data_IF_148590865123
#
_entry.id   IF_148590865123
#
_cell.length_a   1.000
_cell.length_b   1.000
_cell.length_c   1.000
_cell.angle_alpha   90.00
_cell.angle_beta   90.00
_cell.angle_gamma   90.00
#
_symmetry.space_group_name_H-M   'P 1'
#
loop_
_entity.id
_entity.type
_entity.pdbx_description
1 polymer ?
#
# COMPACT_ATOMS: atom_id res chain seq x y z
N UNK A 1 -14.56 8.66 4.36
CA UNK A 1 -15.99 9.49 3.79
C UNK A 1 -15.65 10.98 3.34
N UNK A 2 -15.49 12.17 4.42
CA UNK A 2 -14.72 13.55 3.97
C UNK A 2 -13.36 13.47 3.29
N UNK A 3 -12.29 12.90 3.61
CA UNK A 3 -11.11 13.18 3.05
C UNK A 3 -11.17 12.23 1.21
N UNK A 4 -11.70 11.39 1.04
CA UNK A 4 -12.37 10.42 0.25
C UNK A 4 -12.81 11.19 -1.04
N UNK A 5 -13.69 11.77 -0.60
CA UNK A 5 -14.66 12.45 -1.26
C UNK A 5 -14.05 14.25 -1.93
N UNK A 6 -13.52 14.70 -0.73
CA UNK A 6 -12.40 15.78 -1.17
C UNK A 6 -11.36 15.10 -2.35
N UNK A 7 -10.13 14.42 -2.54
CA UNK A 7 -9.66 13.94 -3.40
C UNK A 7 -9.96 13.46 -4.23
N UNK A 8 -11.28 12.77 -4.23
CA UNK A 8 -12.22 12.38 -5.85
C UNK A 8 -12.91 14.06 -6.53
N UNK A 9 -13.57 14.94 -5.64
CA UNK A 9 -13.86 16.31 -5.87
C UNK A 9 -12.85 17.15 -6.38
N UNK A 10 -11.44 17.16 -6.10
CA UNK A 10 -10.39 17.38 -6.80
C UNK A 10 -10.14 17.05 -8.11
N UNK A 11 -10.37 15.74 -8.32
CA UNK A 11 -10.06 15.10 -9.40
C UNK A 11 -11.04 15.32 -10.36
N UNK A 12 -11.79 15.02 -10.36
CA UNK A 12 -13.49 15.29 -10.98
C UNK A 12 -13.28 16.45 -11.67
N UNK A 13 -13.08 17.40 -10.70
CA UNK A 13 -13.23 18.93 -11.01
C UNK A 13 -11.57 19.27 -11.58
N UNK A 14 -10.82 18.78 -12.18
CA UNK A 14 -9.67 18.78 -12.28
C UNK A 14 -8.38 19.83 -11.67
N UNK A 15 -8.87 19.79 -10.18
CA UNK A 15 -8.07 20.63 -9.51
C UNK A 15 -6.38 20.68 -9.30
N UNK A 16 -5.92 20.51 -10.00
CA UNK A 16 -4.81 19.78 -9.95
C UNK A 16 -3.68 19.98 -8.89
N UNK A 17 -3.63 21.58 -8.95
CA UNK A 17 -2.45 21.80 -8.01
C UNK A 17 -3.07 21.91 -6.44
N UNK A 18 -4.79 21.55 -6.07
CA UNK A 18 -5.17 21.35 -5.09
C UNK A 18 -4.78 20.23 -4.67
N UNK A 19 -5.20 19.02 -5.50
CA UNK A 19 -4.70 17.70 -5.40
C UNK A 19 -3.37 17.03 -5.24
N UNK A 20 -2.31 17.89 -5.75
CA UNK A 20 -0.80 17.60 -5.31
C UNK A 20 -0.24 18.35 -3.87
N UNK A 21 -1.13 19.51 -3.52
CA UNK A 21 -0.82 20.30 -2.60
C UNK A 21 -1.17 19.25 -1.20
N UNK A 22 -2.77 19.06 -1.40
CA UNK A 22 -3.26 17.41 -0.42
C UNK A 22 -2.03 16.53 -0.47
N UNK A 23 -1.52 15.63 -1.62
CA UNK A 23 -0.88 14.89 -1.00
C UNK A 23 0.33 15.06 -0.79
N UNK A 24 0.97 16.27 -1.48
CA UNK A 24 2.11 16.67 -0.77
C UNK A 24 1.78 16.56 1.01
N UNK A 25 0.89 17.40 1.56
CA UNK A 25 0.72 17.45 2.79
C UNK A 25 0.26 16.62 3.64
N UNK A 26 -0.40 15.10 3.08
CA UNK A 26 -0.61 14.10 3.38
C UNK A 26 1.39 12.75 3.47
N UNK A 27 1.89 13.53 2.85
CA UNK A 27 3.07 12.75 2.84
C UNK A 27 3.88 13.32 3.74
N UNK A 28 3.69 14.29 4.65
CA UNK A 28 4.45 14.98 5.35
C UNK A 28 3.86 15.08 6.80
N UNK A 29 4.84 14.21 7.63
CA UNK A 29 3.69 13.82 8.98
C UNK A 29 2.58 13.31 9.14
N UNK A 30 2.18 12.33 7.80
CA UNK A 30 1.13 11.21 7.85
C UNK A 30 -0.22 11.52 8.83
N UNK A 31 -0.36 12.55 8.80
CA UNK A 31 -1.37 12.77 9.49
C UNK A 31 -2.88 11.37 8.93
N UNK A 32 -3.68 10.96 10.63
CA UNK A 32 -4.50 10.15 10.23
C UNK A 32 -5.77 10.54 10.94
N UNK A 33 -6.60 9.82 10.94
CA UNK A 33 -8.12 9.83 11.12
C UNK A 33 -8.07 9.74 12.76
N UNK A 34 -9.23 9.85 13.11
CA UNK A 34 -9.10 9.16 14.99
C UNK A 34 -9.43 7.79 15.10
N UNK A 35 -9.52 6.89 14.04
CA UNK A 35 -8.64 5.76 14.48
C UNK A 35 -8.01 5.50 13.87
N UNK A 36 -6.94 6.03 13.57
CA UNK A 36 -5.09 5.98 13.22
C UNK A 36 -5.06 5.08 11.78
N UNK A 37 -6.38 6.03 10.89
CA UNK A 37 -5.78 5.38 9.53
C UNK A 37 -5.35 6.62 8.64
N UNK A 38 -4.03 6.31 8.31
CA UNK A 38 -3.47 7.76 7.30
C UNK A 38 -4.35 8.39 6.13
N UNK A 39 -4.37 9.35 6.13
CA UNK A 39 -5.45 10.02 5.29
C UNK A 39 -5.21 9.94 3.48
N UNK A 40 -3.32 9.60 3.67
CA UNK A 40 -3.00 9.43 2.08
C UNK A 40 -3.92 8.14 1.91
N UNK A 41 -3.80 7.14 2.14
CA UNK A 41 -4.33 5.89 1.86
C UNK A 41 -5.76 6.44 1.82
N UNK A 42 -6.56 7.20 2.18
CA UNK A 42 -7.78 7.39 2.22
C UNK A 42 -8.14 7.95 0.88
N UNK A 43 -7.27 9.35 0.27
CA UNK A 43 -7.39 9.73 -0.63
C UNK A 43 -6.36 8.83 -1.96
N UNK A 44 -6.10 8.28 -1.22
CA UNK A 44 -5.43 7.30 -3.29
C UNK A 44 -6.54 5.78 -3.45
N UNK A 45 -6.95 5.44 -2.13
CA UNK A 45 -8.20 4.60 -2.14
C UNK A 45 -9.79 5.17 -2.77
N UNK A 46 -10.12 6.64 -2.38
CA UNK A 46 -11.10 7.33 -3.06
C UNK A 46 -10.99 7.36 -4.73
N UNK A 47 -9.78 7.72 -5.04
CA UNK A 47 -9.56 8.13 -6.45
C UNK A 47 -8.99 6.63 -6.90
N UNK A 48 -8.75 5.57 -6.70
CA UNK A 48 -8.10 4.41 -7.64
C UNK A 48 -9.71 3.52 -7.45
N UNK A 49 -10.74 3.34 -6.64
CA UNK A 49 -11.85 2.92 -6.61
C UNK A 49 -12.81 3.67 -7.52
N UNK A 50 -12.48 5.13 -7.40
CA UNK A 50 -13.57 5.52 -8.38
C UNK A 50 -13.22 5.08 -10.13
N UNK A 51 -11.97 5.15 -10.32
CA UNK A 51 -11.71 5.84 -11.76
C UNK A 51 -10.98 4.54 -12.22
N UNK A 52 -10.56 3.07 -11.29
CA UNK A 52 -9.86 1.90 -12.07
C UNK A 52 -10.86 1.07 -12.90
N UNK A 53 -12.22 1.09 -12.15
CA UNK A 53 -13.50 0.00 -13.11
C UNK A 53 -12.96 0.61 -14.71
N UNK A 54 -12.80 1.64 -14.83
CA UNK A 54 -12.58 1.97 -16.28
C UNK A 54 -11.32 2.20 -16.88
N UNK A 55 -10.09 1.44 -17.66
CA UNK A 55 -9.09 1.45 -17.90
C UNK A 55 -8.93 2.32 -19.02
N UNK A 56 -9.74 2.48 -20.15
CA UNK A 56 -9.86 3.37 -21.50
C UNK A 56 -9.22 4.65 -20.96
N UNK A 57 -9.41 5.66 -21.58
CA UNK A 57 -8.70 6.88 -21.65
C UNK A 57 -10.41 8.00 -20.76
N UNK A 58 -11.47 7.14 -20.48
CA UNK A 58 -12.27 7.56 -20.06
C UNK A 58 -12.07 7.77 -18.57
N UNK A 59 -11.62 7.08 -18.02
CA UNK A 59 -11.39 6.29 -16.24
C UNK A 59 -9.95 6.83 -15.82
N UNK A 60 -9.44 5.74 -15.52
CA UNK A 60 -7.71 5.37 -14.93
C UNK A 60 -6.76 6.28 -15.49
N UNK A 61 -6.90 5.95 -16.71
CA UNK A 61 -5.83 6.18 -17.97
C UNK A 61 -6.07 7.23 -18.50
N UNK A 62 -7.37 7.87 -18.49
CA UNK A 62 -7.57 9.44 -18.94
C UNK A 62 -6.94 10.32 -17.53
N UNK A 63 -7.57 10.38 -16.31
CA UNK A 63 -7.26 10.95 -15.46
C UNK A 63 -5.95 11.11 -15.25
N UNK A 64 -5.33 10.37 -15.21
CA UNK A 64 -3.36 10.31 -14.91
C UNK A 64 -2.70 10.81 -16.35
N UNK A 65 -3.16 10.48 -17.57
CA UNK A 65 -2.52 11.60 -18.72
C UNK A 65 -3.11 13.07 -18.50
N UNK A 66 -4.67 13.34 -17.89
CA UNK A 66 -4.54 14.75 -17.99
C UNK A 66 -3.92 15.38 -16.65
N UNK A 67 -3.84 15.29 -15.99
CA UNK A 67 -3.32 15.22 -14.56
C UNK A 67 -1.73 15.65 -14.82
N UNK A 68 -0.69 14.46 -15.26
CA UNK A 68 0.66 15.00 -15.81
C UNK A 68 1.15 15.39 -16.86
N UNK A 69 -0.40 15.44 -17.57
CA UNK A 69 0.17 16.77 -18.89
C UNK A 69 -0.07 18.44 -17.62
N UNK A 70 -1.22 18.48 -17.07
CA UNK A 70 -1.38 19.72 -16.43
C UNK A 70 0.03 19.75 -15.30
N UNK A 71 0.69 18.61 -14.63
CA UNK A 71 1.73 19.04 -13.82
C UNK A 71 2.63 18.13 -14.20
N UNK A 72 3.74 18.40 -15.62
CA UNK A 72 4.60 16.99 -15.60
C UNK A 72 5.31 17.06 -14.78
N UNK A 73 5.66 17.38 -13.21
CA UNK A 73 6.57 17.52 -11.95
C UNK A 73 6.08 16.75 -10.51
N UNK A 74 4.35 16.34 -10.93
CA UNK A 74 3.59 15.96 -9.89
C UNK A 74 3.95 14.74 -9.75
N UNK A 75 4.21 14.34 -8.44
CA UNK A 75 4.73 13.31 -7.95
C UNK A 75 2.89 11.98 -7.90
N UNK A 76 2.28 12.69 -7.72
CA UNK A 76 0.87 12.00 -7.35
C UNK A 76 0.56 11.62 -8.98
N UNK A 77 0.44 12.54 -9.71
CA UNK A 77 0.34 12.18 -11.38
C UNK A 77 1.08 11.49 -11.79
N UNK A 78 2.30 10.93 -11.61
CA UNK A 78 3.09 10.17 -12.14
C UNK A 78 2.88 8.60 -11.14
N UNK A 79 2.58 8.33 -10.14
CA UNK A 79 2.39 7.31 -9.35
C UNK A 79 0.68 6.81 -9.63
N UNK A 80 -0.40 7.70 -9.97
CA UNK A 80 -1.44 7.51 -10.63
C UNK A 80 -1.30 6.58 -11.78
N UNK A 81 -0.16 7.20 -12.91
CA UNK A 81 0.29 6.66 -14.23
C UNK A 81 0.86 5.23 -14.01
N UNK A 82 1.44 5.06 -13.09
CA UNK A 82 1.72 3.61 -12.62
C UNK A 82 0.59 2.73 -11.98
N UNK A 83 -0.47 3.04 -11.51
CA UNK A 83 -1.50 2.26 -10.81
C UNK A 83 -2.26 2.21 -11.79
N UNK A 84 -2.14 2.59 -13.35
CA UNK A 84 -2.90 2.73 -14.44
C UNK A 84 -2.63 1.18 -14.92
N UNK A 85 -1.30 0.67 -14.68
CA UNK A 85 -1.01 -0.44 -14.98
C UNK A 85 -1.84 -1.75 -13.94
N UNK A 86 -1.19 -1.45 -12.85
CA UNK A 86 -2.37 -2.13 -11.92
C UNK A 86 -3.41 -2.54 -12.34
N UNK A 87 -4.16 -1.48 -12.32
CA UNK A 87 -5.74 -1.09 -12.93
C UNK A 87 -6.35 -1.95 -14.15
N UNK A 88 -5.19 -2.52 -14.82
CA UNK A 88 -5.26 -2.74 -16.22
C UNK A 88 -5.23 -4.49 -16.00
N UNK A 89 -4.40 -4.65 -15.18
CA UNK A 89 -4.02 -6.22 -14.97
C UNK A 89 -5.35 -6.55 -14.08
N UNK A 90 -5.43 -6.19 -13.05
CA UNK A 90 -7.07 -6.41 -12.19
C UNK A 90 -8.26 -6.74 -13.21
N UNK A 91 -8.51 -5.92 -13.88
CA UNK A 91 -9.19 -5.60 -14.98
C UNK A 91 -9.08 -6.96 -16.05
N UNK A 92 -7.95 -7.13 -16.39
CA UNK A 92 -7.62 -8.04 -17.65
C UNK A 92 -7.75 -9.85 -16.42
N UNK A 93 -7.30 -9.38 -15.15
CA UNK A 93 -7.66 -10.81 -14.57
C UNK A 93 -9.20 -11.31 -14.18
N UNK A 94 -9.84 -10.03 -13.65
CA UNK A 94 -11.35 -10.23 -13.87
C UNK A 94 -11.20 -10.47 -12.05
N UNK A 95 -12.58 -10.54 -11.54
CA UNK A 95 -13.37 -11.06 -10.37
C UNK A 95 -12.72 -12.55 -9.93
N UNK A 96 -12.84 -12.88 -8.95
CA UNK A 96 -12.59 -14.55 -8.76
C UNK A 96 -11.22 -14.67 -8.26
N UNK A 97 -10.97 -15.50 -7.98
CA UNK A 97 -9.89 -16.80 -7.06
C UNK A 97 -9.34 -16.79 -8.19
N UNK A 98 -7.43 -17.09 -7.78
CA UNK A 98 -6.78 -17.01 -8.72
C UNK A 98 -6.57 -18.19 -9.64
N UNK A 99 -6.91 -18.97 -8.67
CA UNK A 99 -7.22 -20.60 -9.20
C UNK A 99 -8.56 -21.01 -10.69
N UNK A 100 -9.38 -20.02 -10.21
CA UNK A 100 -10.21 -19.70 -11.64
C UNK A 100 -9.85 -18.76 -12.88
N UNK A 101 -9.11 -18.15 -12.44
CA UNK A 101 -8.66 -17.75 -13.91
C UNK A 101 -7.83 -18.01 -14.96
N UNK A 102 -8.21 -17.80 -16.24
CA UNK A 102 -7.46 -18.52 -17.23
C UNK A 102 -6.19 -18.28 -17.28
N UNK A 103 -5.68 -19.79 -17.67
CA UNK A 103 -4.08 -19.71 -17.89
C UNK A 103 -3.04 -18.66 -18.65
N UNK A 104 -4.07 -17.96 -19.83
CA UNK A 104 -3.78 -17.26 -20.64
C UNK A 104 -3.49 -16.25 -19.97
N UNK A 105 -4.24 -15.56 -18.90
CA UNK A 105 -4.33 -13.98 -18.45
C UNK A 105 -3.02 -13.79 -17.89
N UNK A 106 -2.29 -14.89 -17.09
CA UNK A 106 -1.21 -14.59 -16.48
C UNK A 106 0.04 -14.10 -17.24
N UNK A 107 -0.01 -14.33 -18.61
CA UNK A 107 1.61 -13.79 -18.98
C UNK A 107 1.17 -12.19 -19.32
N UNK A 108 -0.43 -11.78 -19.75
CA UNK A 108 -0.33 -11.04 -19.97
C UNK A 108 -0.34 -9.74 -18.63
N UNK A 109 -0.77 -10.27 -17.52
CA UNK A 109 -1.19 -9.72 -15.57
C UNK A 109 0.39 -9.73 -15.73
N UNK A 110 1.55 -10.46 -15.50
CA UNK A 110 2.91 -10.50 -15.70
C UNK A 110 3.49 -9.49 -16.07
N UNK A 111 3.24 -9.24 -17.83
CA UNK A 111 3.58 -7.99 -18.54
C UNK A 111 3.58 -6.83 -17.72
N UNK A 112 2.42 -6.37 -17.33
CA UNK A 112 1.35 -5.28 -17.10
C UNK A 112 2.31 -4.58 -15.73
N UNK A 113 2.67 -5.88 -14.77
CA UNK A 113 3.41 -5.86 -13.43
C UNK A 113 4.58 -5.39 -13.74
N UNK A 114 5.87 -5.73 -15.14
CA UNK A 114 7.01 -5.32 -16.09
C UNK A 114 6.73 -4.23 -15.60
N UNK A 115 5.91 -3.92 -15.88
CA UNK A 115 5.50 -2.84 -17.01
C UNK A 115 5.55 -1.16 -16.22
N UNK A 116 4.70 -1.52 -14.99
CA UNK A 116 4.45 -0.96 -13.44
C UNK A 116 5.54 -0.47 -12.88
N UNK A 117 6.79 -1.91 -12.51
CA UNK A 117 7.81 -1.66 -12.51
C UNK A 117 8.81 -0.76 -12.48
N UNK A 118 9.15 -1.40 -14.40
CA UNK A 118 9.81 -0.34 -15.20
C UNK A 118 9.46 1.04 -15.09
N UNK A 119 7.67 1.66 -14.90
CA UNK A 119 7.53 3.15 -14.88
C UNK A 119 7.98 3.78 -13.75
N UNK A 120 7.69 2.88 -12.34
CA UNK A 120 7.86 3.30 -10.93
C UNK A 120 9.61 3.09 -10.87
N UNK A 121 10.44 2.83 -11.69
CA UNK A 121 11.71 2.65 -11.31
C UNK A 121 12.48 3.88 -11.96
N UNK A 122 11.83 4.34 -13.38
CA UNK A 122 12.51 5.36 -13.91
C UNK A 122 12.06 6.47 -13.81
N UNK A 123 10.73 6.89 -12.68
CA UNK A 123 10.45 7.80 -12.02
C UNK A 123 10.76 7.99 -10.70
N UNK A 124 11.25 6.86 -10.06
CA UNK A 124 11.54 7.25 -8.69
C UNK A 124 11.93 8.35 -8.00
N UNK A 125 13.15 9.13 -9.15
CA UNK A 125 13.74 10.35 -8.46
C UNK A 125 12.63 11.45 -8.18
N UNK A 126 11.03 11.79 -9.05
CA UNK A 126 10.01 12.64 -8.86
C UNK A 126 9.26 11.43 -7.88
N UNK A 127 8.97 10.64 -7.94
CA UNK A 127 7.47 9.61 -7.54
C UNK A 127 7.70 9.35 -6.10
N UNK A 128 9.06 8.83 -5.66
CA UNK A 128 9.24 8.40 -4.63
C UNK A 128 9.12 9.41 -2.72
N UNK A 129 8.51 10.63 -3.48
CA UNK A 129 8.30 11.67 -2.50
C UNK A 129 6.95 11.48 -2.02
N UNK A 130 6.32 10.18 -2.90
CA UNK A 130 5.11 10.04 -2.12
C UNK A 130 4.97 8.48 -1.43
N UNK A 131 4.71 9.02 -0.92
CA UNK A 131 5.34 7.01 0.01
C UNK A 131 4.59 5.55 -0.32
N UNK A 132 3.35 5.96 -1.22
CA UNK A 132 2.66 5.20 -1.79
C UNK A 132 3.31 4.86 -2.81
N UNK A 133 4.66 4.86 -3.02
CA UNK A 133 5.21 4.72 -4.31
C UNK A 133 5.95 3.37 -3.56
N UNK A 134 6.33 3.09 -2.60
CA UNK A 134 6.86 1.85 -1.86
C UNK A 134 5.90 0.74 -2.13
N UNK A 135 4.46 1.07 -1.96
CA UNK A 135 3.18 0.25 -1.12
C UNK A 135 2.95 -0.23 -2.94
N UNK A 136 2.99 0.41 -3.82
CA UNK A 136 3.33 -0.16 -5.34
C UNK A 136 4.21 -1.09 -5.46
N UNK A 137 5.87 -0.69 -5.18
CA UNK A 137 6.29 -1.74 -5.46
C UNK A 137 6.47 -2.85 -4.55
N UNK A 138 6.27 -2.81 -3.18
CA UNK A 138 5.92 -4.27 -2.63
C UNK A 138 5.23 -4.60 -3.30
N UNK A 139 3.86 -4.23 -3.95
CA UNK A 139 2.91 -5.19 -4.84
C UNK A 139 3.03 -5.63 -5.72
N UNK A 140 3.67 -4.76 -6.80
CA UNK A 140 4.71 -5.14 -7.96
C UNK A 140 5.63 -6.25 -7.90
N UNK A 141 6.50 -6.60 -6.57
CA UNK A 141 7.39 -7.31 -6.56
C UNK A 141 6.63 -8.51 -5.88
N UNK A 142 5.96 -8.48 -5.27
CA UNK A 142 4.88 -10.10 -4.86
C UNK A 142 4.27 -10.60 -6.38
N UNK A 143 3.39 -9.45 -6.72
CA UNK A 143 2.77 -10.67 -8.47
C UNK A 143 4.28 -10.80 -9.17
N UNK A 144 5.08 -10.21 -9.15
CA UNK A 144 6.33 -10.61 -9.96
C UNK A 144 7.07 -12.20 -9.04
N UNK A 145 6.85 -11.99 -8.11
CA UNK A 145 7.58 -13.27 -7.03
C UNK A 145 8.94 -12.88 -6.43
N UNK A 146 9.23 -11.55 -7.05
CA UNK A 146 10.29 -10.74 -6.88
C UNK A 146 10.75 -10.91 -5.35
N UNK A 147 11.47 -11.72 -4.63
CA UNK A 147 11.82 -11.33 -3.47
C UNK A 147 12.86 -10.79 -3.07
N UNK A 148 13.56 -10.43 -4.09
CA UNK A 148 15.07 -9.44 -3.76
C UNK A 148 14.35 -7.79 -3.52
N UNK A 149 13.54 -7.76 -4.60
CA UNK A 149 12.76 -6.02 -5.04
C UNK A 149 11.96 -5.81 -3.72
N UNK A 150 11.16 -6.87 -2.89
CA UNK A 150 10.74 -7.31 -1.65
C UNK A 150 11.27 -6.48 -0.56
N UNK A 151 11.99 -7.14 -0.36
CA UNK A 151 13.16 -7.00 1.20
C UNK A 151 13.83 -5.89 0.81
N UNK A 152 14.51 -5.35 -0.89
CA UNK A 152 15.28 -3.90 -0.90
C UNK A 152 14.53 -2.67 -0.77
N UNK A 153 12.66 -3.01 -1.23
CA UNK A 153 11.38 -2.02 -0.87
C UNK A 153 11.53 -1.65 0.76
N UNK A 154 11.10 -2.83 1.37
CA UNK A 154 10.70 -2.37 2.93
C UNK A 154 12.10 -2.05 3.35
N UNK A 155 13.37 -2.15 3.07
CA UNK A 155 14.17 -1.73 3.61
C UNK A 155 14.75 -0.01 3.57
N UNK A 156 15.01 0.16 2.03
CA UNK A 156 14.93 2.05 1.89
C UNK A 156 13.51 1.96 2.38
N UNK A 157 12.20 1.82 2.56
CA UNK A 157 10.88 2.07 2.98
C UNK A 157 11.05 2.44 4.11
N UNK A 158 11.32 1.89 5.52
CA UNK A 158 11.57 1.89 6.79
C UNK A 158 12.81 2.50 7.00
N UNK A 159 13.37 3.24 6.29
CA UNK A 159 14.30 3.67 6.47
C UNK A 159 13.94 5.45 6.63
N UNK A 160 13.51 5.55 5.27
CA UNK A 160 12.78 6.95 4.56
C UNK A 160 11.49 7.61 5.75
N UNK A 161 10.67 6.28 5.38
CA UNK A 161 9.32 6.95 6.22
C UNK A 161 9.02 5.58 7.52
N UNK A 162 9.85 5.69 8.36
CA UNK A 162 9.75 4.45 9.23
C UNK A 162 8.36 4.95 10.24
N UNK A 163 7.61 6.08 10.63
CA UNK A 163 6.28 6.48 11.16
C UNK A 163 5.30 5.70 10.12
N UNK A 164 5.32 5.96 8.47
CA UNK A 164 4.46 5.32 7.84
C UNK A 164 3.69 4.09 7.69
N UNK A 165 3.21 3.62 8.79
CA UNK A 165 2.61 2.67 8.89
C UNK A 165 2.04 1.44 7.82
N UNK A 166 1.38 1.99 6.64
CA UNK A 166 1.23 1.10 5.77
C UNK A 166 1.94 0.56 4.92
N UNK A 167 3.49 1.01 4.29
CA UNK A 167 4.79 0.16 4.37
C UNK A 167 4.95 -1.18 4.92
N UNK A 168 4.82 -0.97 6.31
CA UNK A 168 4.76 -2.41 6.92
C UNK A 168 3.78 -3.24 6.96
N UNK A 169 2.57 -2.83 6.37
CA UNK A 169 1.19 -3.10 6.11
C UNK A 169 1.60 -4.32 4.61
N UNK A 170 1.73 -3.16 3.87
CA UNK A 170 2.09 -4.08 2.49
C UNK A 170 2.83 -5.12 2.43
N UNK A 171 4.04 -5.09 3.06
CA UNK A 171 5.63 -5.76 3.24
C UNK A 171 4.91 -6.80 4.02
N UNK A 172 3.90 -7.02 4.86
CA UNK A 172 3.31 -8.31 5.62
C UNK A 172 2.33 -8.77 4.57
N UNK A 173 1.60 -8.01 3.86
CA UNK A 173 0.75 -8.84 3.06
C UNK A 173 1.13 -9.52 1.72
N UNK A 174 2.40 -8.84 1.27
CA UNK A 174 3.53 -9.16 0.03
C UNK A 174 4.30 -11.09 0.75
N UNK A 175 4.21 -10.67 1.75
CA UNK A 175 5.26 -12.14 2.87
C UNK A 175 4.33 -13.35 3.57
N UNK A 176 2.63 -12.74 3.12
CA UNK A 176 1.82 -13.51 3.83
C UNK A 176 2.27 -15.14 3.57
N UNK A 177 2.31 -16.58 3.66
CA UNK A 177 2.14 -17.74 3.10
C UNK A 177 1.24 -18.10 2.06
N UNK A 178 0.18 -17.33 2.07
CA UNK A 178 -0.19 -18.08 0.65
C UNK A 178 0.28 -17.15 -0.59
N UNK A 179 1.08 -16.06 -0.37
CA UNK A 179 2.20 -15.59 -1.33
C UNK A 179 3.28 -16.16 -1.63
N UNK A 180 3.76 -17.25 -0.90
CA UNK A 180 4.90 -17.92 -0.81
C UNK A 180 6.08 -17.35 0.20
N UNK A 181 5.21 -16.54 1.18
CA UNK A 181 6.08 -16.01 2.33
C UNK A 181 6.14 -17.28 3.91
N UNK A 182 6.12 -16.68 5.00
CA UNK A 182 5.75 -17.13 5.66
C UNK A 182 5.40 -16.10 7.15
N UNK A 183 5.09 -17.27 8.30
CA UNK A 183 4.73 -16.75 9.78
C UNK A 183 5.98 -15.67 10.28
N UNK A 184 6.95 -16.28 9.90
CA UNK A 184 8.29 -15.99 10.97
C UNK A 184 9.18 -14.52 9.61
N UNK A 185 8.27 -14.11 8.81
CA UNK A 185 8.55 -13.19 8.22
C UNK A 185 7.28 -11.98 8.39
N UNK A 186 6.09 -12.56 8.80
CA UNK A 186 5.02 -11.68 9.44
C UNK A 186 6.21 -11.23 10.91
N UNK A 187 5.97 -12.11 11.39
CA UNK A 187 6.94 -11.65 12.90
C UNK A 187 8.46 -10.57 12.75
N UNK A 188 8.92 -10.95 11.54
CA UNK A 188 10.27 -9.97 11.76
C UNK A 188 9.56 -8.32 11.01
N UNK A 189 8.65 -8.33 10.33
CA UNK A 189 8.02 -7.08 10.00
C UNK A 189 7.29 -6.77 11.00
N UNK A 190 6.90 -6.98 12.18
CA UNK A 190 6.00 -6.45 13.26
C UNK A 190 7.37 -5.93 14.24
N UNK A 191 7.92 -6.71 14.43
CA UNK A 191 9.11 -6.24 15.24
C UNK A 191 9.66 -5.19 14.47
N UNK A 192 10.18 -5.05 13.49
CA UNK A 192 10.59 -4.30 12.87
C UNK A 192 10.05 -2.85 13.04
N UNK A 193 9.30 -3.28 11.99
CA UNK A 193 7.88 -1.61 12.88
C UNK A 193 7.82 -0.96 13.88
N UNK A 194 7.60 -1.88 15.24
CA UNK A 194 7.21 -1.78 16.78
C UNK A 194 8.73 -0.68 17.11
N UNK A 195 10.18 -1.64 16.89
CA UNK A 195 11.30 -1.41 17.07
C UNK A 195 11.62 0.35 16.47
N UNK A 196 11.44 0.19 14.84
CA UNK A 196 11.52 1.97 14.46
C UNK A 196 10.31 3.12 14.78
N UNK A 197 9.81 2.43 15.83
CA UNK A 197 8.64 3.28 16.42
C UNK A 197 8.58 3.49 17.68
N UNK A 198 9.48 2.81 18.33
CA UNK A 198 9.24 2.46 20.12
C UNK A 198 8.84 3.74 20.77
N UNK A 199 9.22 5.03 20.24
CA UNK A 199 9.62 6.19 21.10
C UNK A 199 8.18 6.69 20.81
N UNK A 200 7.44 6.21 19.58
CA UNK A 200 6.04 7.38 19.82
C UNK A 200 5.16 6.25 19.47
N UNK A 201 4.84 5.05 19.15
CA UNK A 201 3.90 4.13 19.18
C UNK A 201 4.06 3.13 19.91
N UNK A 202 5.22 2.39 21.25
CA UNK A 202 5.24 1.62 21.51
C UNK A 202 5.23 -0.09 20.78
N UNK A 203 4.37 -0.93 21.19
CA UNK A 203 4.00 -2.04 20.34
C UNK A 203 2.71 -1.74 19.56
N UNK A 204 2.10 -0.39 19.54
CA UNK A 204 1.18 -0.14 18.67
C UNK A 204 1.02 -0.99 17.16
N UNK A 205 2.13 -0.97 16.09
CA UNK A 205 2.49 -1.26 14.99
C UNK A 205 2.51 -2.70 15.21
N UNK A 206 3.51 -3.67 16.17
CA UNK A 206 3.33 -4.88 16.63
C UNK A 206 2.11 -5.67 16.30
N UNK A 207 0.82 -5.33 17.25
CA UNK A 207 -0.22 -5.30 17.60
C UNK A 207 -1.28 -5.51 16.12
N UNK A 208 -0.91 -4.30 15.55
CA UNK A 208 -1.76 -4.05 14.51
C UNK A 208 -1.31 -4.89 13.06
N UNK A 209 -0.17 -5.13 12.54
CA UNK A 209 0.77 -5.55 11.39
C UNK A 209 -0.14 -7.27 11.77
N UNK A 210 0.13 -8.11 13.49
CA UNK A 210 -0.72 -8.98 13.20
C UNK A 210 -1.84 -9.36 13.25
N UNK A 211 -2.60 -8.28 13.68
CA UNK A 211 -4.22 -8.11 13.20
C UNK A 211 -4.33 -8.04 12.28
N UNK A 212 -3.65 -7.44 11.19
CA UNK A 212 -4.19 -7.35 10.02
C UNK A 212 -4.00 -8.76 8.85
N UNK A 213 -2.72 -9.53 9.92
CA UNK A 213 -1.79 -10.73 8.89
C UNK A 213 -3.11 -11.24 9.12
N UNK A 214 -3.59 -11.61 10.30
CA UNK A 214 -4.78 -12.77 11.04
C UNK A 214 -6.04 -12.09 9.86
N UNK A 215 -6.19 -11.04 9.93
CA UNK A 215 -7.67 -10.85 8.74
C UNK A 215 -7.04 -10.97 7.26
N UNK A 216 -6.00 -10.68 6.73
CA UNK A 216 -6.21 -11.94 5.53
C UNK A 216 -5.91 -13.05 5.60
N UNK A 217 -5.19 -14.02 6.02
CA UNK A 217 -5.04 -15.11 6.20
C UNK A 217 -5.29 -15.81 7.71
N UNK A 218 -7.03 -15.82 8.07
CA UNK A 218 -7.37 -16.35 9.68
C UNK A 218 -6.28 -17.74 10.05
N UNK A 219 -6.22 -18.70 9.53
CA UNK A 219 -5.51 -19.52 9.73
C UNK A 219 -4.07 -19.02 10.32
N UNK A 220 -3.54 -18.09 10.40
CA UNK A 220 -2.87 -17.30 11.43
C UNK A 220 -3.18 -17.65 13.01
N UNK A 221 -4.04 -17.56 13.21
CA UNK A 221 -5.15 -17.25 14.41
C UNK A 221 -4.42 -18.32 15.86
N UNK A 222 -4.22 -19.41 14.81
CA UNK A 222 -3.60 -20.60 15.22
C UNK A 222 -2.17 -20.98 15.96
N UNK A 223 -1.24 -19.82 15.43
CA UNK A 223 -0.11 -19.59 16.05
C UNK A 223 -0.49 -18.50 17.33
N UNK A 224 -1.05 -17.71 17.57
CA UNK A 224 -1.38 -16.55 18.82
C UNK A 224 -2.25 -17.64 19.42
N UNK A 225 -2.89 -18.74 19.53
CA UNK A 225 -4.13 -19.66 20.03
C UNK A 225 -2.82 -20.51 20.78
N UNK A 226 -1.82 -21.03 19.92
CA UNK A 226 -0.81 -22.26 20.03
C UNK A 226 0.09 -21.35 20.98
N UNK A 227 0.50 -20.24 21.01
CA UNK A 227 1.47 -19.11 21.48
C UNK A 227 2.92 -19.92 21.31
N UNK A 228 2.69 -19.67 19.60
CA UNK A 228 4.22 -19.71 18.61
C UNK A 228 4.05 -18.61 17.85
N UNK A 229 5.07 -17.98 17.39
CA UNK A 229 5.40 -17.19 16.78
C UNK A 229 5.12 -15.66 17.62
N UNK A 230 3.65 -15.59 17.57
CA UNK A 230 3.06 -14.14 17.85
C UNK A 230 3.08 -14.47 19.51
N UNK A 231 3.21 -13.11 20.04
CA UNK A 231 3.26 -13.31 21.41
C UNK A 231 2.28 -12.24 22.19
N UNK A 232 0.98 -12.72 23.00
CA UNK A 232 -0.19 -12.48 23.48
C UNK A 232 0.04 -11.65 23.94
N UNK A 233 1.41 -11.28 24.99
CA UNK A 233 1.11 -10.20 25.95
C UNK A 233 1.77 -8.59 24.87
N UNK A 234 2.63 -9.00 23.96
CA UNK A 234 2.98 -8.19 22.98
C UNK A 234 1.54 -7.56 22.21
N UNK A 235 0.78 -8.84 21.73
CA UNK A 235 0.03 -8.00 21.09
C UNK A 235 -1.11 -7.33 22.27
N UNK A 236 -1.50 -7.74 23.03
CA UNK A 236 -2.10 -6.41 24.16
C UNK A 236 -1.67 -5.60 24.88
N UNK A 237 -0.66 -5.28 24.96
CA UNK A 237 0.38 -4.09 25.34
C UNK A 237 0.13 -3.29 24.13
N UNK A 238 0.29 -4.03 22.94
CA UNK A 238 0.47 -3.52 21.25
C UNK A 238 -0.97 -2.49 21.33
N UNK A 239 -2.07 -3.33 21.80
CA UNK A 239 -3.48 -2.56 21.94
C UNK A 239 -3.91 -1.68 22.68
N UNK A 240 -2.94 -1.80 24.02
CA UNK A 240 -3.18 -0.84 24.53
C UNK A 240 -2.21 0.39 24.30
N UNK A 241 -1.36 0.28 23.65
CA UNK A 241 -0.18 1.45 23.23
C UNK A 241 -1.20 2.10 21.84
N UNK A 242 -2.04 1.43 21.18
CA UNK A 242 -2.59 2.12 19.91
C UNK A 242 -3.83 2.69 20.30
N UNK A 243 -4.82 2.05 21.34
CA UNK A 243 -5.52 3.07 22.15
C UNK A 243 -5.17 4.38 22.74
N UNK A 244 -4.39 4.51 23.34
CA UNK A 244 -3.57 5.59 23.96
C UNK A 244 -3.30 6.91 22.87
N UNK A 245 -3.14 6.17 21.93
CA UNK A 245 -2.51 6.97 20.74
C UNK A 245 -3.82 7.73 19.54
N UNK A 246 -4.76 6.59 19.31
CA UNK A 246 -6.25 6.91 18.74
C UNK A 246 -7.21 6.20 20.06
N UNK A 247 -7.91 6.94 20.51
CA UNK A 247 -8.60 7.25 21.64
C UNK A 247 -9.90 6.56 20.95
#
# INVERSE_FOLDING_TARGET
MAIEQQAIAYTVSQKWDKLDAMFQEYNTGFPTTSGGTHKLVIAWGGIYNLFSVDVSDNGISGVAKEWLKANPKSTGARLLQAMVFDAKAVNLRGEGAASTVDSDIWPKYKKLMIQEKEYLLKNKDIADKDVTWYQEMEMVARNLEDKELLYSTLEEASKKYPAYQNIYIEAMVARLPKWGGSPEEVEKIARMAAEKNKDQSGLSYYAYIWSNAIHYQPELMALLNKRQIVSWDDMLQGWRDRYKQFP
#
